data_IF_037378087270
#
_entry.id   IF_037378087270
#
_cell.length_a   1.000
_cell.length_b   1.000
_cell.length_c   1.000
_cell.angle_alpha   90.00
_cell.angle_beta   90.00
_cell.angle_gamma   90.00
#
_symmetry.space_group_name_H-M   'P 1'
#
loop_
_entity.id
_entity.type
_entity.pdbx_description
1 polymer ?
#
# COMPACT_ATOMS: atom_id res chain seq x y z
N UNK A 1 17.20 23.99 38.71
CA UNK A 1 17.20 22.62 38.38
C UNK A 1 16.14 21.80 37.58
N UNK A 2 15.48 22.50 36.40
CA UNK A 2 14.55 21.52 35.85
C UNK A 2 14.93 20.79 34.73
N UNK A 3 14.68 19.59 34.98
CA UNK A 3 14.62 18.22 34.21
C UNK A 3 13.70 18.21 32.61
N UNK A 4 13.55 18.98 32.42
CA UNK A 4 12.70 18.66 31.05
C UNK A 4 13.13 17.18 30.37
N UNK A 5 11.55 16.17 30.45
CA UNK A 5 11.67 15.24 29.91
C UNK A 5 11.09 15.56 28.28
N UNK A 6 11.74 14.71 27.29
CA UNK A 6 11.44 14.67 25.69
C UNK A 6 10.46 13.91 26.11
N UNK A 7 9.58 13.60 24.97
CA UNK A 7 8.55 12.52 24.46
C UNK A 7 9.02 12.13 23.21
N UNK A 8 9.15 10.68 23.49
CA UNK A 8 9.81 10.01 22.44
C UNK A 8 8.14 9.45 21.30
N UNK A 9 9.34 10.40 20.20
CA UNK A 9 8.05 10.01 18.88
C UNK A 9 8.49 8.47 18.29
N UNK A 10 7.61 8.06 18.50
CA UNK A 10 6.77 6.87 17.29
C UNK A 10 7.05 7.08 16.16
N UNK A 11 8.04 6.42 15.18
CA UNK A 11 7.53 6.84 13.53
C UNK A 11 6.50 5.46 13.40
N UNK A 12 5.32 6.32 12.86
CA UNK A 12 4.91 5.29 11.62
C UNK A 12 5.75 4.95 10.49
N UNK A 13 5.13 3.36 10.54
CA UNK A 13 5.98 3.28 9.49
C UNK A 13 4.95 2.69 8.55
N UNK A 14 5.36 3.52 7.41
CA UNK A 14 4.79 3.56 5.88
C UNK A 14 5.31 2.78 5.42
N UNK A 15 5.27 1.36 4.85
CA UNK A 15 5.73 -0.08 4.16
C UNK A 15 5.68 0.34 2.89
N UNK A 16 6.62 1.43 2.33
CA UNK A 16 6.55 1.74 0.58
C UNK A 16 6.93 0.44 0.33
N UNK A 17 7.27 -0.63 -0.42
CA UNK A 17 7.29 -1.59 -1.20
C UNK A 17 8.47 -0.71 -2.29
N UNK A 18 9.78 -1.37 -2.06
CA UNK A 18 10.71 -0.33 -3.04
C UNK A 18 11.45 -1.23 -3.97
N UNK A 19 11.53 -1.80 -5.43
CA UNK A 19 12.34 -1.92 -5.92
C UNK A 19 14.62 -1.83 -5.57
N UNK A 20 14.95 -2.74 -5.30
CA UNK A 20 16.04 -3.02 -4.72
C UNK A 20 16.97 -3.47 -5.68
N UNK A 21 17.58 -3.07 -7.35
CA UNK A 21 18.44 -3.41 -8.28
C UNK A 21 19.89 -3.80 -7.94
N UNK A 22 20.67 -4.42 -7.31
CA UNK A 22 21.59 -4.05 -7.25
C UNK A 22 22.36 -3.80 -8.67
N UNK A 23 23.19 -3.08 -9.23
CA UNK A 23 23.77 -3.08 -10.24
C UNK A 23 25.52 -3.43 -9.96
N UNK A 24 26.60 -4.39 -10.43
CA UNK A 24 27.77 -4.44 -10.44
C UNK A 24 28.29 -3.31 -11.52
N UNK A 25 29.02 -2.52 -10.52
CA UNK A 25 29.96 -1.54 -11.33
C UNK A 25 31.69 -1.95 -12.22
N UNK A 26 31.37 -2.77 -13.69
CA UNK A 26 32.98 -2.24 -14.06
C UNK A 26 33.50 -1.05 -14.05
N UNK A 27 34.35 -1.13 -14.26
CA UNK A 27 35.54 0.07 -14.55
C UNK A 27 35.46 1.18 -15.72
N UNK A 28 35.00 1.93 -15.52
CA UNK A 28 35.24 3.26 -16.41
C UNK A 28 36.83 3.85 -17.18
N UNK A 29 36.19 4.03 -18.59
CA UNK A 29 37.52 4.17 -19.21
C UNK A 29 37.29 6.06 -19.48
N UNK A 30 38.42 6.66 -19.68
CA UNK A 30 38.47 8.31 -19.31
C UNK A 30 38.35 8.74 -21.29
N UNK A 31 37.56 9.52 -21.28
CA UNK A 31 37.55 10.40 -23.01
C UNK A 31 38.45 11.38 -22.69
N UNK A 32 39.11 11.38 -23.93
CA UNK A 32 40.84 12.17 -24.45
C UNK A 32 39.77 12.86 -25.16
N UNK A 33 39.56 14.10 -25.02
CA UNK A 33 39.88 15.43 -25.49
C UNK A 33 40.21 15.46 -26.64
N UNK A 34 39.06 15.70 -28.29
CA UNK A 34 39.69 16.63 -29.22
C UNK A 34 39.05 18.00 -29.66
N UNK A 35 39.52 19.08 -29.55
CA UNK A 35 38.59 20.73 -29.81
C UNK A 35 38.83 20.16 -31.29
N UNK A 36 37.74 20.81 -31.46
CA UNK A 36 37.01 21.44 -33.05
C UNK A 36 36.19 22.01 -33.22
N UNK A 37 35.73 23.14 -34.01
CA UNK A 37 34.31 23.80 -34.15
C UNK A 37 34.47 24.14 -35.29
N UNK A 38 33.61 24.12 -35.94
CA UNK A 38 32.98 24.96 -36.78
C UNK A 38 31.95 26.12 -36.89
N UNK A 39 31.67 26.83 -36.96
CA UNK A 39 30.38 27.71 -37.19
C UNK A 39 29.56 27.55 -38.36
N UNK A 40 28.52 27.16 -38.09
CA UNK A 40 27.69 27.01 -39.39
C UNK A 40 26.76 27.73 -38.75
N UNK A 41 25.93 29.20 -39.39
CA UNK A 41 24.93 29.74 -39.31
C UNK A 41 23.76 29.28 -39.79
N UNK A 42 22.57 29.17 -38.89
CA UNK A 42 21.16 28.13 -39.29
C UNK A 42 20.07 29.14 -39.00
N UNK A 43 19.39 29.43 -39.92
CA UNK A 43 18.25 30.21 -40.39
C UNK A 43 17.38 29.58 -39.29
N UNK A 44 16.64 30.08 -37.64
CA UNK A 44 15.22 29.91 -37.32
C UNK A 44 14.22 29.80 -37.90
N UNK A 45 13.65 28.70 -38.32
CA UNK A 45 12.18 28.70 -38.71
C UNK A 45 11.41 27.98 -37.47
N UNK A 46 10.73 28.98 -36.82
CA UNK A 46 9.97 28.34 -35.71
C UNK A 46 8.55 28.04 -35.81
N UNK A 47 8.78 26.46 -35.97
CA UNK A 47 7.84 25.51 -35.94
C UNK A 47 7.46 24.91 -34.30
N UNK A 48 6.48 25.27 -34.04
CA UNK A 48 6.21 24.48 -32.25
C UNK A 48 5.96 23.10 -33.08
N UNK A 49 6.75 22.31 -32.87
CA UNK A 49 7.16 21.01 -33.02
C UNK A 49 6.48 20.67 -31.85
N UNK A 50 5.26 20.30 -31.47
CA UNK A 50 4.53 19.63 -30.37
C UNK A 50 5.85 18.24 -30.46
N UNK A 51 6.50 18.00 -29.88
CA UNK A 51 7.71 16.83 -29.95
C UNK A 51 6.81 15.66 -28.78
N UNK A 52 6.38 14.76 -29.52
CA UNK A 52 5.75 13.78 -28.87
C UNK A 52 6.73 13.65 -27.34
N UNK A 53 6.57 13.73 -26.02
CA UNK A 53 6.87 13.50 -24.70
C UNK A 53 8.20 12.53 -25.17
N UNK A 54 9.10 12.56 -24.37
CA UNK A 54 10.19 10.85 -24.52
C UNK A 54 9.61 9.84 -23.83
N UNK A 55 9.64 8.85 -23.77
CA UNK A 55 9.01 7.62 -23.24
C UNK A 55 9.06 7.54 -21.96
N UNK A 56 8.20 7.48 -20.89
CA UNK A 56 9.11 7.10 -19.18
C UNK A 56 10.44 6.78 -19.94
N UNK A 57 11.19 7.24 -19.10
CA UNK A 57 13.20 6.96 -19.16
C UNK A 57 13.12 5.85 -18.05
N UNK A 58 14.26 5.53 -17.87
CA UNK A 58 14.83 4.64 -16.93
C UNK A 58 13.88 4.28 -15.57
N UNK A 59 13.60 2.70 -15.21
CA UNK A 59 12.83 2.85 -13.90
C UNK A 59 13.40 3.96 -12.68
N UNK A 60 12.38 4.21 -11.60
CA UNK A 60 12.57 4.61 -10.38
C UNK A 60 13.40 4.00 -9.13
N UNK A 61 14.07 4.10 -8.83
CA UNK A 61 14.45 3.29 -7.80
C UNK A 61 15.03 3.98 -6.08
N UNK A 62 14.90 3.57 -5.05
CA UNK A 62 15.08 3.82 -3.46
C UNK A 62 16.92 4.00 -3.53
N UNK A 63 17.55 4.93 -3.53
CA UNK A 63 19.21 4.89 -3.02
C UNK A 63 19.25 5.72 -1.85
N UNK A 64 19.82 5.40 -0.55
CA UNK A 64 20.09 5.89 0.49
C UNK A 64 18.35 6.77 1.04
N UNK A 65 17.27 6.23 0.69
CA UNK A 65 16.47 6.78 0.93
C UNK A 65 15.20 7.74 0.43
N UNK A 66 15.74 8.02 -0.89
CA UNK A 66 15.57 8.88 -1.66
C UNK A 66 15.22 8.38 -3.15
N UNK A 67 14.17 8.85 -3.76
CA UNK A 67 14.12 7.99 -5.41
C UNK A 67 14.94 8.75 -6.02
N UNK A 68 15.62 7.99 -7.03
CA UNK A 68 16.97 8.14 -8.29
C UNK A 68 16.17 7.78 -9.34
N UNK A 69 16.54 8.55 -10.32
CA UNK A 69 15.81 7.93 -11.68
C UNK A 69 17.46 6.77 -12.33
N UNK A 70 16.93 6.09 -13.03
CA UNK A 70 18.28 5.23 -12.90
C UNK A 70 18.81 5.72 -14.56
N UNK A 71 17.77 6.22 -15.43
CA UNK A 71 18.51 6.89 -16.70
C UNK A 71 19.26 7.81 -16.66
N UNK A 72 18.81 8.87 -15.94
CA UNK A 72 19.33 10.39 -15.53
C UNK A 72 20.44 10.31 -14.43
N UNK A 73 20.62 9.47 -13.71
CA UNK A 73 21.14 9.00 -12.27
C UNK A 73 21.12 10.13 -10.85
N UNK A 74 20.16 11.00 -11.15
CA UNK A 74 19.67 12.12 -10.57
C UNK A 74 18.64 11.58 -9.74
N UNK A 75 19.04 12.59 -8.80
CA UNK A 75 17.28 12.28 -7.25
C UNK A 75 16.34 12.73 -8.09
N UNK A 76 15.37 12.01 -7.93
CA UNK A 76 13.49 12.07 -8.81
C UNK A 76 12.98 12.58 -7.48
N UNK A 77 11.90 14.20 -7.40
CA UNK A 77 10.85 14.16 -6.18
C UNK A 77 9.63 14.18 -6.93
N UNK A 78 9.00 13.20 -6.30
CA UNK A 78 7.35 13.25 -6.90
C UNK A 78 6.61 14.53 -6.50
N UNK A 79 6.05 15.19 -7.65
CA UNK A 79 5.60 15.94 -7.71
C UNK A 79 3.84 16.19 -8.23
N UNK A 80 2.64 15.78 -7.71
CA UNK A 80 1.69 15.29 -8.36
C UNK A 80 0.58 14.83 -7.50
N UNK A 81 -0.64 14.26 -8.17
CA UNK A 81 -1.84 14.29 -7.44
C UNK A 81 -2.24 12.91 -6.99
N UNK A 82 -3.19 12.73 -5.72
CA UNK A 82 -4.03 11.70 -5.47
C UNK A 82 -4.94 11.51 -6.71
N UNK A 83 -4.98 10.61 -7.32
CA UNK A 83 -6.03 10.45 -9.23
C UNK A 83 -7.09 9.16 -8.63
N UNK A 84 -8.19 9.52 -8.03
CA UNK A 84 -9.03 8.10 -8.10
C UNK A 84 -9.48 7.76 -9.54
N UNK A 85 -9.04 6.85 -9.98
CA UNK A 85 -9.07 6.33 -11.46
C UNK A 85 -10.15 5.19 -11.14
N UNK A 86 -10.52 4.06 -10.77
CA UNK A 86 -10.89 2.96 -10.48
C UNK A 86 -11.35 2.43 -9.32
N UNK A 87 -12.62 2.88 -8.61
CA UNK A 87 -12.96 2.71 -7.66
C UNK A 87 -14.33 2.70 -7.60
N UNK A 88 -15.62 2.01 -7.85
CA UNK A 88 -16.90 2.48 -7.83
C UNK A 88 -17.14 2.88 -6.24
N UNK A 89 -16.88 1.53 -5.74
CA UNK A 89 -17.07 2.07 -4.21
C UNK A 89 -17.35 3.41 -3.65
N UNK A 90 -16.02 4.41 -3.96
CA UNK A 90 -16.24 5.71 -3.62
C UNK A 90 -16.35 6.56 -4.94
N UNK A 91 -17.55 6.19 -5.64
CA UNK A 91 -17.43 7.39 -6.98
C UNK A 91 -16.56 7.17 -8.10
N UNK A 92 -15.42 6.44 -8.13
CA UNK A 92 -14.40 7.03 -9.21
C UNK A 92 -14.37 6.14 -10.16
N UNK A 93 -15.07 6.46 -10.99
CA UNK A 93 -15.48 5.36 -12.36
C UNK A 93 -15.16 6.50 -13.71
N UNK A 94 -13.90 6.72 -13.55
CA UNK A 94 -13.67 7.79 -14.67
C UNK A 94 -13.46 7.16 -15.96
N UNK A 95 -13.93 7.56 -17.06
CA UNK A 95 -13.86 6.59 -18.55
C UNK A 95 -12.34 6.75 -18.75
N UNK A 96 -11.66 5.98 -20.00
CA UNK A 96 -10.79 6.22 -20.52
C UNK A 96 -10.12 7.34 -20.99
N UNK A 97 -11.31 8.08 -21.92
CA UNK A 97 -10.52 9.33 -22.64
C UNK A 97 -11.04 10.88 -21.42
N UNK A 98 -11.61 10.10 -20.21
CA UNK A 98 -11.30 11.29 -19.36
C UNK A 98 -10.20 11.11 -18.03
N UNK A 99 -9.13 9.69 -18.36
CA UNK A 99 -8.18 9.48 -17.70
C UNK A 99 -7.07 10.04 -18.50
N UNK A 100 -7.52 10.26 -19.84
CA UNK A 100 -6.08 10.62 -20.79
C UNK A 100 -6.17 12.41 -20.67
N UNK A 101 -7.56 12.82 -20.63
CA UNK A 101 -7.23 14.30 -20.54
C UNK A 101 -6.85 15.08 -19.30
N UNK A 102 -7.59 14.15 -17.84
CA UNK A 102 -7.00 14.85 -16.72
C UNK A 102 -5.43 14.05 -16.49
N UNK A 103 -4.75 13.13 -16.83
CA UNK A 103 -3.25 13.27 -16.81
C UNK A 103 -2.33 13.97 -17.77
N UNK A 104 -3.51 14.28 -18.82
CA UNK A 104 -2.48 15.67 -19.94
C UNK A 104 -2.53 16.76 -19.26
N UNK A 105 -3.64 16.97 -18.68
CA UNK A 105 -4.10 18.48 -18.19
C UNK A 105 -3.09 18.60 -16.69
N UNK A 106 -2.91 17.56 -15.58
CA UNK A 106 -2.04 17.22 -15.04
C UNK A 106 -0.48 17.14 -14.96
N UNK A 107 0.09 16.68 -16.41
CA UNK A 107 1.32 17.23 -16.59
C UNK A 107 1.42 18.23 -17.58
N UNK A 108 0.52 19.30 -17.58
CA UNK A 108 0.54 20.50 -18.17
C UNK A 108 0.76 21.21 -17.29
N UNK A 109 0.60 20.97 -16.07
CA UNK A 109 0.98 22.17 -14.82
C UNK A 109 1.91 21.22 -14.12
N UNK A 110 2.95 20.56 -14.94
CA UNK A 110 3.93 19.96 -14.45
C UNK A 110 4.25 18.92 -12.73
N UNK A 111 2.75 18.03 -13.05
CA UNK A 111 2.83 16.83 -12.23
C UNK A 111 3.88 15.98 -12.78
N UNK A 112 4.70 15.22 -12.05
CA UNK A 112 5.48 13.76 -12.40
C UNK A 112 4.51 12.81 -12.22
N UNK A 113 4.24 12.72 -11.03
CA UNK A 113 3.59 11.44 -10.44
C UNK A 113 2.15 11.64 -10.28
N UNK A 114 1.41 10.04 -10.08
CA UNK A 114 0.09 10.02 -9.56
C UNK A 114 -0.14 8.91 -8.52
N UNK A 115 -0.83 9.33 -7.61
CA UNK A 115 -0.98 7.70 -6.38
C UNK A 115 -2.63 7.64 -7.61
N UNK A 116 -2.61 6.54 -8.00
CA UNK A 116 -3.99 6.09 -8.40
C UNK A 116 -4.15 4.69 -7.80
N UNK A 117 -5.43 4.32 -8.08
CA UNK A 117 -6.39 2.86 -7.82
C UNK A 117 -5.86 1.61 -8.19
N UNK A 118 -5.52 0.68 -8.11
CA UNK A 118 -5.53 -0.66 -8.56
C UNK A 118 -6.80 -1.93 -7.60
N UNK A 119 -8.21 -1.40 -7.61
CA UNK A 119 -9.07 -1.60 -6.98
C UNK A 119 -9.24 -3.16 -7.45
N UNK A 120 -9.54 -4.21 -6.09
CA UNK A 120 -9.31 -5.50 -6.22
C UNK A 120 -10.64 -6.04 -7.28
N UNK A 121 -11.87 -5.80 -6.25
CA UNK A 121 -13.27 -5.81 -7.37
C UNK A 121 -12.81 -5.42 -8.89
N UNK A 122 -12.39 -4.49 -9.04
CA UNK A 122 -12.64 -3.94 -10.79
C UNK A 122 -11.69 -4.44 -11.37
N UNK A 123 -10.80 -5.36 -10.77
CA UNK A 123 -9.46 -5.91 -11.37
C UNK A 123 -9.67 -7.75 -11.57
N UNK A 124 -10.05 -8.51 -10.66
CA UNK A 124 -10.52 -9.69 -10.66
C UNK A 124 -12.38 -9.92 -10.37
N UNK A 125 -12.60 -9.61 -11.33
CA UNK A 125 -14.64 -9.58 -11.53
C UNK A 125 -15.22 -10.96 -10.95
N UNK A 126 -14.33 -12.11 -11.31
CA UNK A 126 -14.79 -13.28 -10.17
C UNK A 126 -13.49 -14.34 -9.93
N UNK A 127 -13.65 -15.19 -9.45
CA UNK A 127 -12.82 -16.01 -8.72
C UNK A 127 -11.96 -16.55 -9.75
N UNK A 128 -10.35 -16.00 -9.90
CA UNK A 128 -9.68 -16.35 -11.11
C UNK A 128 -9.71 -15.39 -12.31
N UNK A 129 -10.67 -14.85 -12.66
CA UNK A 129 -11.15 -13.71 -13.69
C UNK A 129 -10.85 -12.59 -13.82
N UNK A 130 -9.51 -12.19 -14.78
CA UNK A 130 -9.29 -10.53 -14.51
C UNK A 130 -9.39 -10.31 -15.70
N UNK A 131 -9.91 -8.77 -15.57
CA UNK A 131 -10.19 -7.67 -16.61
C UNK A 131 -8.85 -6.49 -16.51
N UNK A 132 -7.94 -6.65 -16.86
CA UNK A 132 -6.87 -5.87 -17.03
C UNK A 132 -7.12 -4.48 -17.93
N UNK A 133 -8.03 -4.39 -18.17
CA UNK A 133 -8.32 -3.23 -19.90
C UNK A 133 -8.04 -1.60 -18.86
N UNK A 134 -8.65 -1.50 -17.99
CA UNK A 134 -8.67 0.06 -17.25
C UNK A 134 -7.25 -0.21 -16.74
N UNK A 135 -6.44 -1.13 -15.99
CA UNK A 135 -5.53 -0.63 -15.82
C UNK A 135 -4.08 -0.65 -16.56
N UNK A 136 -4.31 -1.36 -17.36
CA UNK A 136 -3.48 -1.26 -18.71
C UNK A 136 -3.66 0.19 -19.10
N UNK A 137 -4.83 0.55 -19.25
CA UNK A 137 -5.19 1.89 -20.21
C UNK A 137 -4.28 3.24 -19.38
N UNK A 138 -4.72 2.98 -17.79
CA UNK A 138 -3.78 3.71 -16.94
C UNK A 138 -2.29 3.98 -17.27
N UNK A 139 -2.08 2.80 -17.08
CA UNK A 139 0.21 2.51 -17.22
C UNK A 139 -0.04 2.81 -18.42
N UNK A 140 -0.17 2.63 -19.58
CA UNK A 140 0.14 2.90 -20.77
C UNK A 140 -0.29 4.55 -21.12
N UNK A 141 -1.06 5.39 -20.80
CA UNK A 141 -1.71 6.43 -20.50
C UNK A 141 -0.32 7.13 -19.92
N UNK A 142 0.09 6.98 -18.69
CA UNK A 142 1.26 7.17 -18.10
C UNK A 142 2.98 6.77 -18.09
N UNK A 143 2.80 6.09 -19.25
CA UNK A 143 4.33 6.00 -20.19
C UNK A 143 3.92 7.19 -21.12
N UNK A 144 3.30 6.91 -21.90
CA UNK A 144 2.81 8.00 -22.83
C UNK A 144 3.09 9.09 -22.52
N UNK A 145 3.00 9.82 -21.25
CA UNK A 145 2.83 11.39 -20.96
C UNK A 145 3.97 11.02 -19.91
N UNK A 146 5.06 10.58 -19.75
CA UNK A 146 6.26 10.36 -18.64
C UNK A 146 5.76 10.80 -17.71
N UNK A 147 4.65 10.18 -17.22
CA UNK A 147 4.31 10.30 -15.53
C UNK A 147 4.77 9.00 -15.06
N UNK A 148 4.98 8.85 -13.80
CA UNK A 148 5.13 8.12 -13.24
C UNK A 148 4.16 7.70 -11.41
N UNK A 149 3.94 6.45 -11.67
CA UNK A 149 2.95 5.90 -11.00
C UNK A 149 3.08 5.41 -9.53
N UNK A 150 2.40 5.56 -8.46
CA UNK A 150 2.18 4.76 -7.13
C UNK A 150 0.79 4.31 -7.36
N UNK A 151 0.58 3.46 -7.58
CA UNK A 151 -0.54 2.45 -7.19
C UNK A 151 -1.07 1.93 -6.55
N UNK A 152 -1.91 2.88 -5.48
CA UNK A 152 -2.60 1.92 -4.49
C UNK A 152 -3.22 0.14 -4.68
N UNK A 153 -3.11 -0.75 -4.58
CA UNK A 153 -3.11 -2.13 -4.64
C UNK A 153 -4.22 -2.41 -3.24
N UNK A 154 -5.28 -2.55 -4.16
CA UNK A 154 -5.87 -3.02 -3.16
C UNK A 154 -7.19 -2.17 -2.30
N UNK A 155 -7.57 -2.65 -1.74
CA UNK A 155 -8.45 -1.65 -0.49
C UNK A 155 -8.73 -3.19 0.60
N UNK A 156 -8.81 -3.47 2.30
CA UNK A 156 -9.53 -4.61 2.86
C UNK A 156 -10.95 -4.52 2.17
N UNK A 157 -12.03 -4.00 1.15
CA UNK A 157 -12.56 -4.49 0.89
C UNK A 157 -12.58 -5.56 -0.31
N UNK A 158 -12.82 -6.87 -0.42
CA UNK A 158 -12.65 -7.90 -1.27
C UNK A 158 -13.37 -7.31 -2.37
N UNK A 159 -13.55 -8.46 -3.38
CA UNK A 159 -14.14 -8.66 -4.43
C UNK A 159 -16.27 -9.37 -3.88
N UNK A 160 -16.60 -8.98 -4.36
CA UNK A 160 -18.10 -9.73 -4.23
C UNK A 160 -18.31 -11.12 -4.25
N UNK A 161 -17.17 -11.92 -4.97
CA UNK A 161 -17.37 -13.31 -5.09
C UNK A 161 -16.40 -13.57 -3.92
N UNK A 162 -15.75 -12.71 -3.43
CA UNK A 162 -14.69 -13.11 -2.25
C UNK A 162 -15.83 -13.93 -1.01
N UNK A 163 -15.13 -15.17 -0.32
CA UNK A 163 -16.38 -16.38 0.54
C UNK A 163 -16.37 -15.07 1.84
N UNK A 164 -17.80 -15.14 2.17
CA UNK A 164 -18.12 -14.29 3.56
C UNK A 164 -17.39 -15.06 4.69
N UNK A 165 -17.01 -16.10 4.91
CA UNK A 165 -16.04 -17.09 5.77
C UNK A 165 -14.47 -16.41 6.03
N UNK A 166 -14.58 -15.32 4.83
CA UNK A 166 -13.37 -15.17 5.23
C UNK A 166 -13.22 -13.36 5.00
N UNK A 167 -14.50 -12.89 5.64
CA UNK A 167 -14.61 -11.57 6.12
C UNK A 167 -14.73 -11.49 7.40
N UNK A 168 -13.86 -10.58 7.95
CA UNK A 168 -14.03 -10.29 9.47
C UNK A 168 -15.60 -10.01 9.93
N UNK A 169 -15.71 -10.19 11.18
CA UNK A 169 -16.87 -9.99 12.34
C UNK A 169 -16.56 -8.85 12.61
N UNK A 170 -17.56 -8.13 13.17
CA UNK A 170 -18.06 -6.88 14.05
C UNK A 170 -18.08 -7.27 15.23
N UNK A 171 -18.14 -6.18 16.04
CA UNK A 171 -18.65 -6.46 18.09
C UNK A 171 -19.74 -6.40 17.93
N UNK A 172 -20.96 -6.62 17.06
CA UNK A 172 -21.85 -6.89 17.60
C UNK A 172 -22.42 -7.80 16.53
N UNK A 173 -21.62 -8.85 16.08
CA UNK A 173 -21.67 -10.28 15.53
C UNK A 173 -22.00 -10.19 14.17
N UNK A 174 -22.08 -9.08 13.59
CA UNK A 174 -22.30 -8.62 11.83
C UNK A 174 -21.36 -8.98 11.04
N UNK A 175 -21.30 -9.77 10.17
CA UNK A 175 -20.26 -9.75 8.93
C UNK A 175 -19.91 -8.18 8.78
N UNK A 176 -18.84 -7.92 8.70
CA UNK A 176 -18.32 -6.81 8.01
C UNK A 176 -17.78 -7.17 6.22
N UNK A 177 -17.77 -5.94 5.53
CA UNK A 177 -17.23 -5.95 4.44
C UNK A 177 -15.76 -5.85 3.99
N UNK A 178 -15.24 -5.52 5.05
CA UNK A 178 -13.47 -5.73 5.55
C UNK A 178 -13.08 -7.33 5.46
N UNK A 179 -12.21 -7.58 4.85
CA UNK A 179 -11.14 -8.66 5.17
C UNK A 179 -10.67 -9.39 6.14
N UNK A 180 -10.66 -10.37 6.36
CA UNK A 180 -10.14 -10.87 7.84
C UNK A 180 -8.98 -11.08 8.12
N UNK A 181 -8.06 -10.04 8.80
CA UNK A 181 -6.85 -9.74 8.52
C UNK A 181 -6.20 -11.35 9.57
N UNK A 182 -6.81 -12.36 9.84
CA UNK A 182 -6.00 -13.29 10.26
C UNK A 182 -6.58 -14.63 9.71
N UNK A 183 -7.52 -14.46 9.26
CA UNK A 183 -7.64 -15.97 8.29
C UNK A 183 -6.86 -16.13 7.02
N UNK A 184 -6.25 -17.74 7.27
CA UNK A 184 -4.85 -17.96 6.36
C UNK A 184 -5.38 -17.67 4.86
N UNK A 185 -6.90 -18.33 4.43
CA UNK A 185 -7.16 -18.03 3.10
C UNK A 185 -7.39 -16.61 2.50
N UNK A 186 -7.99 -15.58 3.82
CA UNK A 186 -8.23 -14.48 3.34
C UNK A 186 -6.61 -13.65 2.81
N UNK A 187 -5.82 -14.02 3.61
CA UNK A 187 -4.10 -13.91 3.79
C UNK A 187 -3.34 -14.16 1.97
N UNK A 188 -3.46 -15.76 1.43
CA UNK A 188 -3.42 -16.07 0.96
C UNK A 188 -4.09 -15.25 -0.70
N UNK A 189 -5.53 -15.26 -0.68
CA UNK A 189 -5.80 -14.67 -1.93
C UNK A 189 -5.39 -13.30 -1.92
N UNK A 190 -5.38 -12.23 -1.01
CA UNK A 190 -4.97 -10.98 -1.31
C UNK A 190 -3.03 -10.83 -1.48
N UNK A 191 -2.29 -11.88 -0.69
CA UNK A 191 -1.25 -12.00 -1.10
C UNK A 191 -1.02 -12.36 -2.78
N UNK A 192 -1.70 -13.27 -3.19
CA UNK A 192 -2.33 -13.30 -4.61
C UNK A 192 -2.40 -13.13 -6.10
N UNK A 193 -3.41 -11.74 -5.34
CA UNK A 193 -3.66 -10.44 -6.50
C UNK A 193 -2.61 -9.61 -5.97
N UNK A 194 -2.06 -9.44 -5.15
CA UNK A 194 -1.02 -8.21 -5.25
C UNK A 194 0.33 -8.97 -6.00
N UNK A 195 0.85 -10.41 -5.95
CA UNK A 195 1.93 -10.67 -6.85
C UNK A 195 1.34 -10.78 -8.41
N UNK A 196 -0.41 -10.83 -8.17
CA UNK A 196 -0.67 -10.91 -10.14
C UNK A 196 -0.53 -9.33 -10.24
N UNK A 197 -0.37 -8.55 -10.13
CA UNK A 197 -0.82 -6.94 -9.90
C UNK A 197 1.05 -6.95 -10.37
N UNK A 198 1.50 -6.91 -9.29
CA UNK A 198 2.65 -5.90 -9.46
C UNK A 198 3.68 -6.97 -10.51
N UNK A 199 3.54 -8.51 -10.59
CA UNK A 199 4.19 -9.18 -11.81
C UNK A 199 3.47 -8.68 -12.99
N UNK A 200 2.23 -8.06 -13.27
CA UNK A 200 1.98 -7.63 -14.35
C UNK A 200 2.63 -6.56 -14.93
N UNK A 201 3.03 -6.03 -14.15
CA UNK A 201 3.91 -4.37 -13.97
C UNK A 201 5.06 -4.00 -14.13
N UNK A 202 5.65 -5.00 -13.75
CA UNK A 202 7.34 -5.61 -13.60
C UNK A 202 8.18 -4.62 -14.13
N UNK A 203 7.97 -4.74 -15.74
CA UNK A 203 8.85 -4.20 -16.65
C UNK A 203 8.57 -2.99 -17.14
N UNK A 204 7.36 -2.14 -16.49
CA UNK A 204 6.46 -0.71 -16.82
C UNK A 204 7.16 0.28 -16.21
N UNK A 205 8.11 1.28 -16.75
CA UNK A 205 8.97 2.09 -16.25
C UNK A 205 8.26 3.42 -15.24
N UNK A 206 7.02 3.25 -15.77
CA UNK A 206 5.66 4.00 -15.17
C UNK A 206 5.70 3.88 -13.61
N UNK A 207 5.73 2.43 -13.19
CA UNK A 207 5.62 2.69 -11.79
C UNK A 207 6.74 2.91 -10.95
N UNK A 208 6.76 3.65 -9.97
CA UNK A 208 7.34 4.13 -9.04
C UNK A 208 7.84 3.53 -7.84
N UNK A 209 6.50 3.20 -7.22
CA UNK A 209 6.57 2.22 -6.60
C UNK A 209 5.01 1.76 -6.30
N UNK A 210 4.94 0.67 -5.29
CA UNK A 210 3.56 -0.12 -4.92
C UNK A 210 3.19 0.53 -3.43
N UNK A 211 1.78 0.82 -3.31
CA UNK A 211 0.95 1.32 -2.27
C UNK A 211 0.36 -0.19 -1.87
N UNK A 212 0.70 -0.65 -0.60
CA UNK A 212 0.07 -2.15 -0.33
C UNK A 212 -1.02 -1.76 0.38
N UNK A 213 -2.41 -1.50 -0.28
CA UNK A 213 -3.61 -1.62 0.71
C UNK A 213 -3.69 0.10 0.84
N UNK A 214 -4.82 0.22 1.91
CA UNK A 214 -5.16 1.40 2.32
C UNK A 214 -5.45 2.14 3.28
N UNK A 215 -4.63 2.31 4.43
CA UNK A 215 -5.12 2.46 5.76
C UNK A 215 -5.62 1.75 6.55
N UNK A 216 -5.01 0.44 6.54
CA UNK A 216 -5.42 -0.50 7.86
C UNK A 216 -5.99 -0.68 8.62
N UNK A 217 -6.77 -0.70 8.72
CA UNK A 217 -7.60 -0.50 10.50
C UNK A 217 -8.78 -1.59 10.67
N UNK A 218 -8.61 -2.17 12.32
CA UNK A 218 -9.84 -2.95 12.87
C UNK A 218 -11.18 -2.36 12.80
N UNK A 219 -11.23 -1.78 12.18
CA UNK A 219 -12.70 -1.15 12.03
C UNK A 219 -12.99 -0.34 10.12
N UNK A 220 -14.40 -0.15 9.80
CA UNK A 220 -14.56 -0.16 8.78
C UNK A 220 -14.54 1.48 8.37
N UNK A 221 -13.54 2.05 7.67
CA UNK A 221 -13.15 4.06 7.75
C UNK A 221 -14.07 4.34 6.53
N UNK A 222 -15.48 3.16 6.14
CA UNK A 222 -16.58 3.91 5.68
C UNK A 222 -17.69 3.80 5.51
N UNK A 223 -17.87 2.83 7.18
CA UNK A 223 -18.97 2.48 6.91
C UNK A 223 -19.97 3.53 7.48
N UNK A 224 -21.16 3.74 7.04
CA UNK A 224 -22.24 4.63 7.33
C UNK A 224 -22.91 4.88 8.44
N UNK A 225 -22.63 3.98 9.26
CA UNK A 225 -23.12 3.67 10.21
C UNK A 225 -22.48 4.31 11.75
N UNK A 226 -23.16 5.22 12.14
CA UNK A 226 -22.55 5.59 13.64
C UNK A 226 -23.10 5.16 15.04
N UNK A 227 -22.00 4.51 15.70
CA UNK A 227 -20.68 4.19 15.82
C UNK A 227 -20.24 3.46 14.68
N UNK A 228 -18.81 3.87 14.25
CA UNK A 228 -17.99 2.66 13.79
C UNK A 228 -17.59 1.50 14.76
N UNK A 229 -18.07 0.30 13.99
CA UNK A 229 -17.66 -0.79 15.38
C UNK A 229 -16.34 -1.55 14.94
N UNK A 230 -15.73 -2.15 15.71
CA UNK A 230 -14.41 -2.58 15.52
C UNK A 230 -14.52 -3.92 15.04
N UNK A 231 -13.67 -4.76 14.04
CA UNK A 231 -14.02 -5.60 13.60
C UNK A 231 -13.03 -6.98 14.00
N UNK A 232 -12.84 -8.10 13.44
CA UNK A 232 -12.32 -9.06 14.56
C UNK A 232 -12.48 -9.90 15.29
N UNK A 233 -13.67 -9.75 15.87
CA UNK A 233 -14.61 -10.86 16.44
C UNK A 233 -15.22 -11.89 16.46
N UNK A 234 -14.40 -12.74 15.36
CA UNK A 234 -14.29 -13.75 14.86
C UNK A 234 -13.83 -14.69 15.55
N UNK A 235 -13.98 -16.13 15.71
CA UNK A 235 -13.43 -17.14 16.85
C UNK A 235 -11.45 -17.23 16.23
N UNK A 236 -11.43 -16.67 15.00
CA UNK A 236 -10.04 -17.01 14.35
C UNK A 236 -8.81 -15.71 14.53
N UNK A 237 -9.97 -14.72 14.45
CA UNK A 237 -9.21 -13.40 15.71
C UNK A 237 -8.98 -13.63 17.26
N UNK A 238 -10.01 -14.44 17.24
CA UNK A 238 -9.88 -14.37 19.12
C UNK A 238 -8.87 -15.41 18.89
N UNK A 239 -8.84 -16.65 18.13
CA UNK A 239 -7.70 -17.55 18.66
C UNK A 239 -5.81 -17.03 18.48
N UNK A 240 -6.32 -16.05 17.51
CA UNK A 240 -4.67 -15.28 16.95
C UNK A 240 -4.38 -14.20 18.26
N UNK A 241 -5.33 -13.50 18.79
CA UNK A 241 -5.13 -13.01 20.25
C UNK A 241 -4.65 -13.90 21.40
N UNK A 242 -5.41 -14.57 21.60
CA UNK A 242 -5.07 -15.93 22.59
C UNK A 242 -3.63 -16.19 22.71
N UNK A 243 -3.38 -16.47 21.51
CA UNK A 243 -1.92 -17.03 20.57
C UNK A 243 -0.41 -15.61 21.15
N UNK A 244 -1.14 -14.35 20.79
CA UNK A 244 -0.44 -12.95 20.86
C UNK A 244 0.01 -12.95 22.23
N UNK A 245 -1.39 -13.09 23.35
CA UNK A 245 -1.30 -12.90 24.96
C UNK A 245 -0.18 -14.07 25.37
N UNK A 246 -0.17 -15.53 25.23
CA UNK A 246 0.40 -16.72 25.07
C UNK A 246 2.02 -16.30 25.34
N UNK A 247 2.78 -15.78 24.31
CA UNK A 247 3.76 -14.96 23.65
C UNK A 247 4.16 -13.89 24.21
N UNK A 248 3.10 -13.03 24.93
CA UNK A 248 3.45 -11.71 25.54
C UNK A 248 3.65 -11.95 26.68
N UNK A 249 3.26 -12.61 27.59
CA UNK A 249 3.18 -13.39 28.94
C UNK A 249 4.34 -14.44 29.20
N UNK A 250 4.90 -14.98 27.89
CA UNK A 250 5.50 -16.06 28.10
C UNK A 250 4.98 -17.19 28.64
N UNK A 251 4.12 -17.36 28.23
CA UNK A 251 2.52 -18.56 28.23
C UNK A 251 2.62 -18.28 29.60
N UNK A 252 2.46 -17.61 30.58
CA UNK A 252 1.95 -17.42 32.09
C UNK A 252 0.70 -16.57 32.14
N UNK A 253 -0.19 -17.43 32.58
CA UNK A 253 -1.52 -16.87 32.73
C UNK A 253 -1.44 -15.80 34.28
N UNK A 254 -0.80 -16.69 35.13
CA UNK A 254 -0.58 -15.99 36.58
C UNK A 254 0.07 -14.37 36.07
N UNK A 255 0.81 -13.97 35.16
CA UNK A 255 1.52 -12.76 34.80
C UNK A 255 0.54 -11.98 34.06
N UNK A 256 -0.26 -12.51 33.68
CA UNK A 256 -1.08 -11.87 32.42
C UNK A 256 -2.48 -11.60 33.72
N UNK A 257 -3.32 -12.71 34.42
CA UNK A 257 -4.40 -12.03 35.37
C UNK A 257 -3.52 -11.26 36.83
N UNK A 258 -2.46 -11.25 36.98
CA UNK A 258 -1.81 -10.06 38.21
C UNK A 258 -2.01 -8.52 37.18
N UNK A 259 -1.75 -8.59 35.66
CA UNK A 259 -1.80 -7.32 34.88
C UNK A 259 -3.16 -7.07 34.69
N UNK A 260 -4.04 -7.66 34.34
CA UNK A 260 -5.33 -6.90 34.13
C UNK A 260 -6.26 -7.26 35.49
N UNK A 261 -6.07 -7.88 36.14
CA UNK A 261 -6.90 -8.10 38.06
C UNK A 261 -7.99 -9.19 37.60
N UNK A 262 -7.31 -10.04 36.42
CA UNK A 262 -8.17 -11.14 36.11
C UNK A 262 -8.08 -12.17 37.10
N UNK A 263 -8.69 -13.56 36.51
CA UNK A 263 -8.65 -15.26 37.54
C UNK A 263 -8.48 -16.22 36.28
N UNK A 264 -8.57 -15.57 34.67
CA UNK A 264 -8.25 -17.20 34.02
C UNK A 264 -7.72 -18.06 34.45
N UNK A 265 -8.17 -18.69 34.13
CA UNK A 265 -7.24 -20.57 34.58
C UNK A 265 -6.07 -20.85 32.98
N UNK A 266 -6.67 -19.91 31.94
CA UNK A 266 -5.85 -20.68 30.79
C UNK A 266 -5.83 -19.46 30.09
N UNK A 267 -4.79 -19.17 28.71
CA UNK A 267 -5.69 -18.29 27.65
C UNK A 267 -6.51 -18.31 26.50
N UNK A 268 -7.33 -19.71 27.22
CA UNK A 268 -8.34 -19.97 26.11
C UNK A 268 -9.35 -19.69 26.53
N UNK A 269 -9.29 -19.40 27.70
CA UNK A 269 -10.54 -18.37 28.14
C UNK A 269 -10.35 -16.81 28.28
N UNK A 270 -9.34 -16.07 27.58
CA UNK A 270 -9.65 -14.90 27.65
C UNK A 270 -10.30 -14.50 26.51
N UNK A 271 -11.22 -13.41 26.74
CA UNK A 271 -12.18 -12.80 25.57
C UNK A 271 -11.25 -10.97 24.98
N UNK A 272 -11.72 -10.81 23.93
CA UNK A 272 -11.50 -9.83 23.40
C UNK A 272 -12.15 -9.01 23.95
N UNK A 273 -11.95 -7.90 24.64
CA UNK A 273 -12.65 -6.31 25.15
C UNK A 273 -13.48 -6.21 23.98
N UNK A 274 -15.23 -6.23 24.31
CA UNK A 274 -16.00 -6.01 23.07
C UNK A 274 -15.67 -3.64 23.38
N UNK A 275 -15.94 -3.68 24.75
CA UNK A 275 -16.63 -2.23 24.70
C UNK A 275 -15.31 -1.78 24.65
N UNK A 276 -15.27 0.01 23.72
CA UNK A 276 -14.07 0.94 23.95
C UNK A 276 -14.37 1.30 25.38
N UNK A 277 -13.27 1.05 26.50
CA UNK A 277 -13.32 1.21 28.30
C UNK A 277 -13.41 2.45 28.72
N UNK A 278 -14.22 2.91 29.36
CA UNK A 278 -14.30 4.46 29.80
C UNK A 278 -12.84 4.58 30.39
N UNK A 279 -12.18 3.75 31.19
CA UNK A 279 -10.38 3.94 31.37
C UNK A 279 -10.12 3.88 30.04
N UNK A 280 -8.61 4.91 29.75
CA UNK A 280 -7.79 4.17 28.77
C UNK A 280 -6.58 3.66 29.35
N UNK A 281 -6.30 3.23 30.47
CA UNK A 281 -5.38 2.70 31.10
C UNK A 281 -6.20 0.98 31.42
N UNK A 282 -7.17 0.99 31.04
CA UNK A 282 -7.53 -0.58 30.69
C UNK A 282 -6.42 -1.43 30.22
N UNK A 283 -5.70 -2.43 30.87
CA UNK A 283 -4.51 -3.33 30.37
C UNK A 283 -4.65 -3.84 29.46
N UNK A 284 -5.81 -4.81 29.54
CA UNK A 284 -6.45 -5.86 28.18
C UNK A 284 -6.74 -4.92 27.50
N UNK A 285 -7.36 -4.03 27.23
CA UNK A 285 -7.78 -2.77 25.75
C UNK A 285 -6.32 -2.49 25.54
N UNK A 286 -5.66 -2.08 26.16
CA UNK A 286 -4.13 -1.87 25.59
C UNK A 286 -3.66 -2.90 24.79
N UNK A 287 -3.45 -4.02 25.63
CA UNK A 287 -2.79 -5.45 24.72
C UNK A 287 -3.82 -5.92 23.46
N UNK A 288 -5.00 -5.80 23.52
CA UNK A 288 -5.86 -5.83 22.48
C UNK A 288 -5.31 -4.67 20.96
N UNK A 289 -4.62 -3.65 21.11
CA UNK A 289 -4.93 -2.77 20.39
C UNK A 289 -3.65 -2.95 19.81
N UNK A 290 -1.93 -3.24 21.10
CA UNK A 290 -0.54 -3.92 20.36
C UNK A 290 -1.15 -4.76 20.03
N UNK A 291 -1.82 -6.44 19.84
CA UNK A 291 -2.24 -6.97 19.21
C UNK A 291 -3.22 -7.03 17.62
N UNK A 292 -3.74 -6.13 17.78
CA UNK A 292 -4.47 -5.43 16.58
C UNK A 292 -3.29 -4.50 15.42
N UNK A 293 -2.25 -4.10 15.91
CA UNK A 293 -0.74 -3.17 15.63
C UNK A 293 -0.22 -4.30 15.02
N UNK A 294 0.26 -5.26 15.74
CA UNK A 294 1.39 -6.11 15.51
C UNK A 294 0.22 -7.14 13.63
N UNK A 295 -0.88 -7.94 14.12
CA UNK A 295 -1.29 -8.09 12.84
C UNK A 295 -1.56 -7.11 12.06
N UNK A 296 -2.21 -6.34 11.95
CA UNK A 296 -1.65 -5.00 10.63
C UNK A 296 -0.55 -5.64 9.67
N UNK A 297 0.55 -5.37 10.75
CA UNK A 297 1.73 -4.85 10.35
C UNK A 297 2.21 -6.59 9.79
N UNK A 298 1.45 -7.57 10.14
CA UNK A 298 2.08 -9.15 9.29
C UNK A 298 1.22 -9.13 8.42
N UNK A 299 -0.03 -8.53 8.38
CA UNK A 299 -0.58 -8.52 7.30
C UNK A 299 -0.17 -7.48 5.87
N UNK A 300 0.56 -6.51 6.10
CA UNK A 300 0.82 -5.77 5.23
C UNK A 300 2.88 -6.35 5.10
N UNK A 301 3.29 -6.82 5.75
CA UNK A 301 4.69 -7.74 5.33
C UNK A 301 4.79 -8.91 4.74
N UNK A 302 3.59 -9.53 4.60
CA UNK A 302 2.85 -10.69 3.91
C UNK A 302 2.74 -9.95 2.24
N UNK A 303 1.99 -9.15 2.43
CA UNK A 303 1.84 -8.16 0.78
C UNK A 303 3.33 -7.72 0.34
N UNK A 304 4.07 -6.93 1.46
CA UNK A 304 5.20 -6.58 1.04
C UNK A 304 6.28 -7.86 0.39
N UNK A 305 5.93 -9.08 0.87
CA UNK A 305 6.84 -9.79 0.26
C UNK A 305 6.35 -10.64 -1.00
N UNK A 306 5.07 -10.62 -0.89
CA UNK A 306 4.22 -11.11 -2.15
C UNK A 306 4.61 -10.08 -3.32
N UNK A 307 4.66 -8.76 -3.54
CA UNK A 307 5.06 -7.57 -4.15
C UNK A 307 6.65 -7.87 -4.62
N UNK A 308 7.72 -7.75 -3.55
CA UNK A 308 8.86 -8.21 -3.92
C UNK A 308 9.15 -9.59 -4.15
N UNK A 309 8.37 -10.37 -4.11
CA UNK A 309 8.78 -11.83 -4.90
C UNK A 309 8.28 -11.66 -6.63
N UNK A 310 7.31 -10.81 -6.81
CA UNK A 310 7.33 -10.93 -8.17
C UNK A 310 7.37 -9.39 -9.03
N UNK A 311 8.32 -8.44 -8.49
CA UNK A 311 8.60 -7.15 -9.25
C UNK A 311 9.83 -6.98 -7.95
#
# INVERSE_FOLDING_TARGET
MGRRIKPAGHPGVYWIGVKDRLQHCGPAARPVARRGRPVLLGLVLGGLLLLAPPPAGGFIILTNGYFRDTESGSYWIPHGFAYQTINSAVFATQSPAQIEYDMLEMRKVHANSLRVDFTWGEIETNDNQFDWSRTDHIVQTAEDLGLRLFPLIGYQYPPSWFPTQWLAVKQNREQSNIINYEHPDARSAYTDFISRVTGRYQDSPAIAAWILGNEYAYFDLWETNDPHLFVGYDSISQAAFRNWLSNHYCGSIAALNSNWGTAYSSFDEVLMSTNYPSDRHDPGYHDLIQWRKQSIGDSVALGAAAARSAD
#
